data_IF_695525381603
#
_entry.id   IF_695525381603
#
_cell.length_a   1.000
_cell.length_b   1.000
_cell.length_c   1.000
_cell.angle_alpha   90.00
_cell.angle_beta   90.00
_cell.angle_gamma   90.00
#
_symmetry.space_group_name_H-M   'P 1'
#
loop_
_entity.id
_entity.type
_entity.pdbx_description
1 polymer ?
#
# COMPACT_ATOMS: atom_id res chain seq x y z
N UNK A 1 -17.90 26.00 -19.44
CA UNK A 1 -16.82 25.37 -18.21
C UNK A 1 -15.90 24.50 -18.90
N UNK A 2 -14.43 24.86 -18.89
CA UNK A 2 -13.27 24.24 -19.39
C UNK A 2 -13.09 23.47 -17.87
N UNK A 3 -12.94 21.71 -18.24
CA UNK A 3 -12.50 21.14 -17.60
C UNK A 3 -11.39 20.53 -17.26
N UNK A 4 -10.57 21.23 -16.38
CA UNK A 4 -8.71 20.71 -16.78
C UNK A 4 -8.72 19.50 -16.70
N UNK A 5 -9.50 18.45 -15.97
CA UNK A 5 -9.17 16.89 -16.01
C UNK A 5 -10.14 16.25 -16.51
N UNK A 6 -10.09 14.93 -17.00
CA UNK A 6 -11.37 13.80 -16.49
C UNK A 6 -11.28 13.36 -15.63
N UNK A 7 -10.29 12.84 -14.74
CA UNK A 7 -10.02 12.04 -13.70
C UNK A 7 -9.32 12.86 -12.66
N UNK A 8 -9.52 12.71 -11.31
CA UNK A 8 -8.90 13.05 -10.24
C UNK A 8 -9.18 11.39 -8.86
N UNK A 9 -7.94 11.26 -9.33
CA UNK A 9 -7.10 10.27 -8.15
C UNK A 9 -6.71 10.93 -6.55
N UNK A 10 -7.31 10.49 -5.74
CA UNK A 10 -7.33 11.21 -4.82
C UNK A 10 -6.51 10.06 -3.75
N UNK A 11 -5.00 10.34 -3.18
CA UNK A 11 -4.22 9.19 -2.81
C UNK A 11 -3.26 8.87 -4.18
N UNK A 12 -1.90 9.08 -3.85
CA UNK A 12 -1.16 7.82 -4.81
C UNK A 12 -0.37 6.90 -3.84
N UNK A 13 -1.29 6.07 -2.98
CA UNK A 13 -1.29 4.95 -2.48
C UNK A 13 -0.96 4.02 -3.67
N UNK A 14 -1.13 2.38 -2.91
CA UNK A 14 -0.85 1.07 -3.52
C UNK A 14 -1.79 1.13 -4.76
N UNK A 15 -3.11 1.10 -4.59
CA UNK A 15 -4.14 1.14 -5.40
C UNK A 15 -4.08 2.55 -6.80
N UNK A 16 -4.09 3.81 -5.90
CA UNK A 16 -4.02 5.28 -6.87
C UNK A 16 -2.88 4.80 -7.63
N UNK A 17 -1.46 4.53 -7.39
CA UNK A 17 -0.13 4.67 -8.62
C UNK A 17 -0.56 3.61 -9.66
N UNK A 18 -1.65 2.53 -8.82
CA UNK A 18 -1.43 1.61 -10.45
C UNK A 18 -2.76 2.22 -11.60
N UNK A 19 -4.05 2.40 -10.47
CA UNK A 19 -4.90 2.93 -11.17
C UNK A 19 -4.44 4.69 -12.04
N UNK A 20 -3.21 5.20 -11.88
CA UNK A 20 -2.82 5.91 -12.47
C UNK A 20 -2.21 5.81 -13.76
N UNK A 21 -1.32 4.40 -13.53
CA UNK A 21 -0.57 4.10 -14.46
C UNK A 21 -1.73 2.96 -15.92
N UNK A 22 -2.24 2.51 -15.39
CA UNK A 22 -3.69 2.29 -16.19
C UNK A 22 -4.62 3.44 -17.13
N UNK A 23 -5.00 4.37 -16.37
CA UNK A 23 -5.55 5.55 -17.06
C UNK A 23 -4.66 6.34 -17.74
N UNK A 24 -3.19 6.36 -17.42
CA UNK A 24 -2.35 6.85 -18.29
C UNK A 24 -1.91 5.86 -18.93
N UNK A 25 -2.61 4.90 -19.56
CA UNK A 25 -1.99 4.16 -20.98
C UNK A 25 -2.83 4.87 -21.97
N UNK A 26 -3.73 5.79 -22.04
CA UNK A 26 -4.54 6.70 -22.76
C UNK A 26 -4.12 7.98 -23.16
N UNK A 27 -3.28 8.41 -23.95
CA UNK A 27 -2.71 9.52 -23.46
C UNK A 27 -3.41 10.69 -23.70
N UNK A 28 -4.83 10.80 -24.26
CA UNK A 28 -5.89 11.62 -24.11
C UNK A 28 -6.20 11.98 -23.22
N UNK A 29 -6.08 11.20 -21.80
CA UNK A 29 -6.90 11.45 -20.07
C UNK A 29 -5.72 12.37 -20.04
N UNK A 30 -6.43 13.50 -19.23
CA UNK A 30 -6.28 14.08 -18.30
C UNK A 30 -6.32 14.05 -16.65
N UNK A 31 -5.09 14.04 -16.35
CA UNK A 31 -4.98 13.42 -14.91
C UNK A 31 -4.67 13.88 -14.02
N UNK A 32 -5.41 14.31 -12.79
CA UNK A 32 -4.78 14.73 -11.71
C UNK A 32 -4.85 14.01 -10.43
N UNK A 33 -3.66 14.14 -9.80
CA UNK A 33 -3.22 12.96 -8.60
C UNK A 33 -3.11 14.26 -7.42
N UNK A 34 -3.83 13.97 -6.88
CA UNK A 34 -3.45 14.84 -5.25
C UNK A 34 -3.22 13.61 -3.93
N UNK A 35 -1.65 14.09 -3.31
CA UNK A 35 -1.05 13.18 -2.49
C UNK A 35 -1.11 14.21 -0.95
N UNK A 36 -1.31 13.30 0.31
CA UNK A 36 -1.14 14.46 1.09
C UNK A 36 -0.18 14.73 1.48
N UNK A 37 0.93 13.51 1.39
CA UNK A 37 2.39 13.38 1.76
C UNK A 37 3.37 14.41 1.04
N UNK A 38 4.65 14.50 0.87
CA UNK A 38 5.57 14.94 0.24
C UNK A 38 6.05 13.83 -0.76
N UNK A 39 7.00 14.11 -1.47
CA UNK A 39 7.76 13.32 -2.57
C UNK A 39 8.14 12.06 -1.89
N UNK A 40 8.48 10.95 -2.61
CA UNK A 40 9.23 9.58 -1.77
C UNK A 40 10.58 9.97 -1.66
N UNK A 41 11.38 10.89 -1.48
CA UNK A 41 12.75 11.04 -2.32
C UNK A 41 13.34 10.69 -0.97
N UNK A 42 13.30 10.37 0.21
CA UNK A 42 13.92 9.73 1.32
C UNK A 42 14.88 8.13 0.22
N UNK A 43 16.49 8.60 1.15
CA UNK A 43 17.17 7.13 0.94
C UNK A 43 16.44 6.37 1.55
N UNK A 44 15.92 6.58 2.59
CA UNK A 44 15.85 5.40 3.82
C UNK A 44 14.11 4.73 3.69
N UNK A 45 13.46 5.14 2.57
CA UNK A 45 12.79 4.31 1.90
C UNK A 45 12.74 3.90 0.83
N UNK A 46 13.78 3.76 0.20
CA UNK A 46 14.87 3.02 -0.96
C UNK A 46 15.35 1.68 0.19
N UNK A 47 15.93 2.16 0.98
CA UNK A 47 16.29 1.14 1.71
C UNK A 47 15.42 0.02 2.57
N UNK A 48 15.46 -1.40 2.07
CA UNK A 48 14.34 -2.30 2.37
C UNK A 48 14.55 -2.62 4.09
N UNK A 49 15.60 -2.14 4.97
CA UNK A 49 15.80 -2.31 6.18
C UNK A 49 15.24 -0.46 6.55
N UNK A 50 15.50 0.30 6.25
CA UNK A 50 15.51 2.04 6.36
C UNK A 50 13.91 2.19 6.83
N UNK A 51 12.80 1.51 6.53
CA UNK A 51 11.46 1.98 7.33
C UNK A 51 11.66 1.95 8.77
N UNK A 52 12.49 1.28 9.39
CA UNK A 52 12.44 1.02 10.69
C UNK A 52 13.26 2.32 11.31
N UNK A 53 14.14 3.10 10.63
CA UNK A 53 14.74 4.22 10.82
C UNK A 53 13.79 5.33 10.59
N UNK A 54 12.57 5.35 10.49
CA UNK A 54 11.39 6.24 9.95
C UNK A 54 11.08 6.86 11.53
N UNK A 55 11.90 7.93 11.64
CA UNK A 55 11.86 8.08 13.17
C UNK A 55 10.46 9.17 13.69
N UNK A 56 10.43 9.42 14.89
CA UNK A 56 9.22 9.82 15.61
C UNK A 56 8.58 10.97 14.52
N UNK A 57 9.06 11.96 13.81
CA UNK A 57 8.54 12.83 13.12
C UNK A 57 8.64 12.68 11.85
N UNK A 58 8.57 11.63 11.46
CA UNK A 58 9.19 11.50 9.68
C UNK A 58 7.44 12.45 9.29
N UNK A 59 7.49 12.86 8.17
CA UNK A 59 6.78 13.30 7.44
C UNK A 59 5.88 12.31 6.45
N UNK A 60 6.95 11.59 6.44
CA UNK A 60 6.41 10.18 4.86
C UNK A 60 5.01 9.14 5.80
N UNK A 61 5.03 9.42 7.04
CA UNK A 61 4.04 8.41 7.86
C UNK A 61 2.75 9.41 8.56
N UNK A 62 1.40 8.69 8.13
CA UNK A 62 0.44 8.85 9.22
C UNK A 62 0.17 8.21 10.35
N UNK A 63 0.50 8.79 11.54
CA UNK A 63 0.55 8.73 12.74
C UNK A 63 -0.47 8.02 13.66
N UNK A 64 -1.32 7.14 12.95
CA UNK A 64 -2.87 7.11 13.60
C UNK A 64 -2.73 6.20 14.92
N UNK A 65 -3.62 6.32 15.90
CA UNK A 65 -3.58 5.65 17.17
C UNK A 65 -5.24 5.14 16.93
N UNK A 66 -5.59 3.72 17.33
CA UNK A 66 -6.82 3.35 17.95
C UNK A 66 -7.79 3.92 18.70
N UNK A 67 -8.85 3.65 18.72
CA UNK A 67 -9.40 4.41 20.42
C UNK A 67 -9.15 2.98 21.64
N UNK A 68 -9.21 3.52 22.42
CA UNK A 68 -8.91 2.36 23.45
C UNK A 68 -9.23 1.06 22.92
N UNK A 69 -8.78 -0.23 22.71
CA UNK A 69 -9.12 -1.53 23.06
C UNK A 69 -9.55 -2.19 24.26
N UNK A 70 -11.06 -2.45 24.26
CA UNK A 70 -11.53 -3.02 25.81
C UNK A 70 -10.91 -3.82 25.68
N UNK A 71 -10.70 -5.27 24.34
CA UNK A 71 -9.93 -6.63 24.71
C UNK A 71 -8.61 -6.43 24.15
N UNK A 72 -7.92 -5.16 24.63
CA UNK A 72 -6.60 -4.96 24.37
C UNK A 72 -5.94 -4.54 25.76
N UNK A 73 -6.27 -4.60 27.16
CA UNK A 73 -6.53 -4.15 28.32
C UNK A 73 -6.24 -2.36 28.39
N UNK A 74 -7.35 -1.88 27.60
CA UNK A 74 -7.24 -0.98 26.99
C UNK A 74 -6.80 0.29 26.20
N UNK A 75 -5.73 -0.45 25.68
CA UNK A 75 -4.24 0.08 24.86
C UNK A 75 -5.04 1.02 23.58
N UNK A 76 -4.03 1.78 23.53
CA UNK A 76 -4.33 2.71 22.14
C UNK A 76 -3.24 2.00 21.16
N UNK A 77 -3.85 1.48 20.12
CA UNK A 77 -2.12 0.79 19.18
C UNK A 77 -2.14 1.66 18.52
N UNK A 78 -0.80 1.77 18.54
CA UNK A 78 0.00 2.38 16.81
C UNK A 78 -0.55 1.81 15.57
N UNK A 79 -0.68 2.83 14.76
CA UNK A 79 -1.71 1.95 13.65
C UNK A 79 -1.25 3.17 12.40
N UNK A 80 0.16 2.97 11.96
CA UNK A 80 0.60 3.54 10.80
C UNK A 80 0.33 3.61 9.29
N UNK A 81 0.18 4.38 8.94
CA UNK A 81 -0.05 4.19 7.28
C UNK A 81 1.07 5.24 6.66
N UNK A 82 1.42 4.80 5.41
CA UNK A 82 2.02 5.40 4.43
C UNK A 82 1.65 7.17 3.88
N UNK A 83 2.38 7.74 3.85
CA UNK A 83 1.86 9.44 3.37
C UNK A 83 3.04 10.01 3.16
N UNK A 84 3.11 9.28 1.52
CA UNK A 84 3.76 9.99 0.60
C UNK A 84 3.13 9.25 -1.01
N UNK A 85 4.43 9.48 -2.07
CA UNK A 85 4.03 8.87 -3.25
C UNK A 85 4.47 7.37 -2.95
N UNK A 86 3.28 6.59 -3.29
CA UNK A 86 3.57 5.30 -2.96
C UNK A 86 2.66 4.70 -1.77
N UNK A 87 2.34 5.60 -0.90
CA UNK A 87 1.40 5.03 0.90
C UNK A 87 2.43 4.21 1.18
N UNK A 88 1.37 2.90 1.89
CA UNK A 88 1.95 2.04 2.87
C UNK A 88 2.96 1.37 1.81
N UNK A 89 3.06 1.18 0.57
CA UNK A 89 4.10 0.26 -0.43
C UNK A 89 5.44 1.28 -0.05
N UNK A 90 5.64 2.34 0.41
CA UNK A 90 6.99 2.63 0.29
C UNK A 90 7.04 2.53 2.01
N UNK A 91 6.47 2.27 2.82
CA UNK A 91 6.68 1.88 4.36
C UNK A 91 6.76 0.34 4.41
N UNK A 92 6.49 -0.46 3.86
CA UNK A 92 5.57 -1.82 4.52
C UNK A 92 6.78 -2.46 4.76
N UNK A 93 6.87 -3.87 4.87
CA UNK A 93 7.66 -4.89 5.22
C UNK A 93 8.16 -5.38 3.65
N UNK A 94 7.60 -5.41 3.16
CA UNK A 94 7.65 -5.95 0.83
C UNK A 94 7.18 -7.21 0.58
N UNK A 95 6.95 -7.66 1.96
CA UNK A 95 6.74 -9.15 1.71
C UNK A 95 5.81 -9.43 1.05
N UNK A 96 5.53 -10.10 -0.45
CA UNK A 96 4.68 -10.49 -1.32
C UNK A 96 3.80 -11.78 -1.37
N UNK A 97 2.75 -11.34 -0.75
CA UNK A 97 1.81 -12.90 -0.69
C UNK A 97 0.67 -12.56 -0.84
N UNK A 98 -0.10 -13.18 -1.61
CA UNK A 98 -1.88 -12.86 -1.85
C UNK A 98 -2.54 -13.80 -1.28
N UNK A 99 -3.86 -12.88 -1.08
CA UNK A 99 -4.85 -14.08 -0.35
C UNK A 99 -5.12 -15.15 -0.69
N UNK A 100 -5.84 -16.45 -0.18
CA UNK A 100 -5.74 -17.48 -0.12
C UNK A 100 -7.37 -17.39 -1.20
N UNK A 101 -6.96 -18.73 -2.64
CA UNK A 101 -8.37 -18.67 -3.11
C UNK A 101 -9.88 -18.44 -2.86
N UNK A 102 -9.44 -19.10 -1.48
CA UNK A 102 -10.88 -19.11 -0.84
C UNK A 102 -11.50 -17.48 -0.93
N UNK A 103 -10.71 -16.71 -0.31
CA UNK A 103 -11.08 -14.67 -0.11
C UNK A 103 -11.94 -14.91 -0.99
N UNK A 104 -11.18 -14.87 -2.43
CA UNK A 104 -11.65 -14.36 -3.54
C UNK A 104 -13.02 -14.90 -4.22
N UNK A 105 -13.29 -16.03 -3.74
CA UNK A 105 -14.07 -16.89 -4.45
C UNK A 105 -15.46 -16.69 -3.20
N UNK A 106 -14.99 -16.28 -2.28
CA UNK A 106 -16.06 -16.16 -0.98
C UNK A 106 -16.36 -14.39 -1.39
N UNK A 107 -15.85 -13.54 -1.86
CA UNK A 107 -16.06 -11.97 -1.85
C UNK A 107 -17.02 -12.00 -3.65
N UNK A 108 -16.65 -13.44 -4.36
CA UNK A 108 -17.76 -13.39 -5.24
C UNK A 108 -19.11 -14.05 -4.94
N UNK A 109 -19.34 -14.83 -3.92
CA UNK A 109 -20.74 -15.62 -3.13
C UNK A 109 -21.26 -14.30 -2.07
N UNK A 110 -20.06 -13.47 -1.64
CA UNK A 110 -21.25 -12.28 -1.36
C UNK A 110 -21.51 -11.15 -2.62
N UNK A 111 -21.95 -11.37 -3.62
CA UNK A 111 -22.56 -10.69 -4.52
C UNK A 111 -21.55 -9.74 -5.60
N UNK A 112 -19.93 -10.12 -5.51
CA UNK A 112 -19.03 -8.84 -5.94
C UNK A 112 -19.00 -10.06 -7.51
N UNK A 113 -19.66 -10.36 -8.06
CA UNK A 113 -19.50 -10.60 -9.59
C UNK A 113 -18.50 -10.26 -10.19
N UNK A 114 -17.48 -11.20 -10.91
CA UNK A 114 -15.83 -11.32 -11.59
C UNK A 114 -15.25 -11.09 -10.14
N UNK A 115 -15.11 -11.64 -9.10
CA UNK A 115 -14.27 -11.51 -8.37
C UNK A 115 -13.89 -12.47 -7.39
N UNK A 116 -14.24 -13.79 -8.86
CA UNK A 116 -13.06 -15.19 -7.99
C UNK A 116 -11.77 -15.33 -8.46
N UNK A 117 -11.23 -16.22 -7.59
CA UNK A 117 -9.61 -16.09 -7.70
C UNK A 117 -9.74 -16.54 -9.14
N UNK A 118 -10.08 -17.30 -9.97
CA UNK A 118 -10.17 -17.34 -11.05
C UNK A 118 -10.22 -16.00 -12.06
N UNK A 119 -11.48 -15.46 -11.47
CA UNK A 119 -11.44 -13.53 -12.52
C UNK A 119 -9.82 -12.73 -12.02
N UNK A 120 -9.85 -13.20 -10.68
CA UNK A 120 -8.66 -11.93 -10.07
C UNK A 120 -7.22 -12.77 -10.78
N UNK A 121 -6.97 -13.93 -10.90
CA UNK A 121 -5.57 -14.10 -11.49
C UNK A 121 -4.89 -13.55 -12.44
N UNK A 122 -5.67 -13.53 -13.74
CA UNK A 122 -5.06 -12.35 -14.61
C UNK A 122 -4.69 -11.23 -14.21
N UNK A 123 -5.19 -10.69 -13.43
CA UNK A 123 -5.08 -9.62 -12.54
C UNK A 123 -3.22 -9.71 -12.33
N UNK A 124 -3.14 -10.34 -10.90
CA UNK A 124 -1.97 -10.82 -10.34
C UNK A 124 -1.29 -10.73 -10.96
N UNK A 125 -1.08 -12.06 -12.57
CA UNK A 125 -0.41 -12.28 -13.22
C UNK A 125 0.37 -10.95 -14.17
N UNK A 126 -0.50 -10.23 -14.18
CA UNK A 126 -0.47 -8.83 -15.49
C UNK A 126 0.05 -7.93 -14.30
N UNK A 127 0.25 -7.65 -12.76
CA UNK A 127 0.59 -6.78 -11.99
C UNK A 127 2.33 -7.34 -11.78
N UNK A 128 2.51 -8.47 -11.97
CA UNK A 128 4.12 -8.65 -11.06
C UNK A 128 4.60 -9.41 -12.56
N UNK A 129 5.99 -9.40 -12.24
CA UNK A 129 7.10 -9.49 -12.84
C UNK A 129 7.90 -10.28 -11.89
N UNK A 130 7.58 -11.57 -11.61
CA UNK A 130 8.62 -12.79 -10.50
C UNK A 130 9.22 -12.98 -11.47
N UNK A 131 10.92 -12.58 -10.92
CA UNK A 131 12.41 -12.81 -10.92
C UNK A 131 13.08 -14.60 -11.45
N UNK A 132 11.42 -15.09 -10.95
CA UNK A 132 11.81 -16.87 -11.01
C UNK A 132 11.26 -17.31 -12.15
N UNK A 133 10.20 -16.20 -13.58
CA UNK A 133 9.82 -16.38 -14.94
C UNK A 133 8.12 -16.71 -14.49
N UNK A 134 7.40 -16.37 -15.36
CA UNK A 134 6.06 -16.92 -15.75
C UNK A 134 5.49 -18.17 -15.75
N UNK A 135 4.67 -18.41 -14.95
CA UNK A 135 3.89 -20.08 -14.81
C UNK A 135 2.28 -20.12 -14.91
N UNK A 136 1.83 -20.86 -14.33
CA UNK A 136 0.20 -20.80 -14.05
C UNK A 136 -0.15 -19.94 -13.25
N UNK A 137 0.50 -19.83 -12.01
CA UNK A 137 0.38 -18.59 -11.10
C UNK A 137 0.80 -17.33 -11.33
N UNK A 138 2.14 -17.42 -11.55
CA UNK A 138 2.91 -16.27 -11.91
C UNK A 138 3.01 -15.41 -13.26
N UNK A 139 2.95 -14.00 -13.41
CA UNK A 139 3.49 -13.46 -14.54
C UNK A 139 4.72 -12.97 -14.26
N UNK A 140 5.16 -12.75 -15.40
CA UNK A 140 6.86 -12.31 -15.81
C UNK A 140 6.23 -10.95 -16.93
N UNK A 141 7.04 -9.23 -16.86
CA UNK A 141 7.17 -8.44 -17.48
C UNK A 141 5.92 -7.16 -16.72
N UNK A 142 5.29 -7.48 -15.73
CA UNK A 142 5.05 -6.86 -14.86
C UNK A 142 5.72 -6.06 -14.31
N UNK A 143 5.07 -4.15 -14.34
CA UNK A 143 5.28 -3.33 -13.31
C UNK A 143 6.16 -3.78 -11.80
N UNK A 144 5.31 -4.75 -11.27
CA UNK A 144 5.88 -4.58 -9.60
C UNK A 144 6.91 -5.77 -9.46
N UNK A 145 7.98 -5.99 -10.01
CA UNK A 145 9.29 -6.48 -9.51
C UNK A 145 9.12 -7.33 -8.04
N UNK A 146 9.19 -8.82 -8.48
CA UNK A 146 9.39 -9.71 -7.14
C UNK A 146 10.15 -10.53 -7.11
N UNK A 147 11.09 -10.54 -6.45
CA UNK A 147 12.26 -11.06 -5.91
C UNK A 147 12.58 -11.96 -4.50
N UNK A 148 13.16 -13.08 -4.99
CA UNK A 148 13.79 -13.75 -3.46
C UNK A 148 14.44 -13.18 -2.70
N UNK A 149 14.26 -13.34 -1.79
CA UNK A 149 15.43 -12.59 -0.52
C UNK A 149 16.92 -12.47 -0.98
N UNK A 150 17.12 -11.41 -1.22
CA UNK A 150 18.91 -11.35 -1.77
C UNK A 150 19.73 -12.04 -0.66
N UNK A 151 19.82 -11.58 1.15
CA UNK A 151 20.54 -12.02 2.02
C UNK A 151 19.69 -12.56 3.20
N UNK A 152 18.91 -13.66 2.58
CA UNK A 152 17.72 -14.51 3.95
C UNK A 152 19.21 -14.42 5.07
N UNK A 153 18.59 -14.04 6.49
CA UNK A 153 19.47 -14.54 7.55
C UNK A 153 19.31 -15.72 8.07
N UNK A 154 20.45 -16.80 8.33
CA UNK A 154 20.85 -18.16 8.30
C UNK A 154 19.75 -18.58 9.63
N UNK A 155 19.08 -17.57 10.67
CA UNK A 155 18.02 -17.57 11.67
C UNK A 155 16.57 -18.40 11.04
N UNK A 156 16.74 -17.82 9.72
CA UNK A 156 15.36 -18.61 8.35
C UNK A 156 15.63 -19.81 8.29
N UNK A 157 16.54 -20.31 8.13
CA UNK A 157 16.95 -21.76 8.27
C UNK A 157 16.90 -22.58 9.23
N UNK A 158 17.15 -22.37 10.37
CA UNK A 158 16.80 -22.75 11.68
C UNK A 158 15.62 -23.00 12.08
N UNK A 159 14.45 -21.91 11.59
CA UNK A 159 13.18 -22.04 12.07
C UNK A 159 12.62 -22.60 10.48
N UNK A 160 12.74 -22.60 9.79
CA UNK A 160 12.35 -23.37 8.74
C UNK A 160 12.11 -24.95 8.98
N UNK A 161 13.63 -25.40 9.67
CA UNK A 161 13.90 -27.04 10.04
C UNK A 161 13.36 -27.21 11.37
N UNK A 162 13.05 -26.38 12.53
CA UNK A 162 12.68 -26.49 13.30
C UNK A 162 10.57 -26.69 12.91
N UNK A 163 10.73 -25.85 12.22
CA UNK A 163 9.08 -26.05 11.86
C UNK A 163 8.93 -27.86 10.67
N UNK A 164 9.95 -27.80 9.91
CA UNK A 164 9.74 -29.16 9.55
C UNK A 164 9.56 -30.15 10.58
N UNK A 165 10.33 -30.56 11.65
CA UNK A 165 10.55 -31.47 12.60
C UNK A 165 9.08 -31.09 13.83
N UNK A 166 8.93 -30.33 13.57
CA UNK A 166 7.33 -29.85 14.24
C UNK A 166 6.24 -30.25 13.33
N UNK A 167 6.24 -31.32 12.22
CA UNK A 167 5.15 -32.11 10.54
C UNK A 167 4.76 -30.76 10.39
N UNK A 168 5.18 -29.47 10.04
CA UNK A 168 5.04 -28.42 9.20
C UNK A 168 5.20 -29.25 7.55
N UNK A 169 4.73 -28.58 6.38
CA UNK A 169 4.89 -28.95 5.09
C UNK A 169 5.65 -27.71 4.70
N UNK A 170 7.10 -28.04 4.29
CA UNK A 170 7.39 -27.02 3.57
C UNK A 170 7.11 -26.49 2.08
N UNK A 171 6.71 -25.65 1.60
CA UNK A 171 6.39 -24.85 0.63
C UNK A 171 7.46 -23.85 0.17
N UNK A 172 7.78 -23.65 -1.08
CA UNK A 172 8.12 -23.24 -1.75
C UNK A 172 8.26 -21.93 -2.83
N UNK A 173 6.61 -21.67 -2.96
CA UNK A 173 6.03 -20.50 -2.97
C UNK A 173 4.54 -20.38 -2.38
N UNK A 174 4.30 -19.61 -1.47
CA UNK A 174 2.80 -19.40 -1.25
C UNK A 174 1.95 -18.47 -1.93
N UNK A 175 2.33 -17.88 -3.16
CA UNK A 175 1.45 -17.94 -4.56
C UNK A 175 1.62 -18.96 -5.58
N UNK A 176 1.47 -20.07 -5.15
CA UNK A 176 1.22 -20.79 -6.23
C UNK A 176 -0.19 -22.10 -5.95
N UNK A 177 -0.13 -23.17 -6.55
CA UNK A 177 -0.79 -24.12 -6.00
C UNK A 177 -1.52 -24.11 -4.68
N UNK A 178 -0.49 -24.00 -3.74
CA UNK A 178 -0.27 -24.82 -2.43
C UNK A 178 -0.14 -23.35 -1.63
N UNK A 179 -1.01 -23.08 -0.33
CA UNK A 179 -0.22 -22.24 0.10
C UNK A 179 -0.23 -22.65 1.98
N UNK A 180 -0.54 -23.25 2.50
CA UNK A 180 -0.47 -23.58 3.11
C UNK A 180 0.89 -24.43 3.91
N UNK A 181 1.92 -24.05 5.01
CA UNK A 181 3.00 -24.74 5.13
C UNK A 181 3.83 -23.08 5.28
N UNK A 182 5.08 -23.81 5.68
CA UNK A 182 6.15 -22.78 6.64
C UNK A 182 7.38 -22.79 4.85
N UNK A 183 7.94 -21.35 4.17
CA UNK A 183 8.71 -21.48 3.43
C UNK A 183 9.18 -19.62 3.68
N UNK A 184 9.88 -19.47 2.65
CA UNK A 184 10.74 -17.96 2.49
C UNK A 184 9.98 -17.39 1.55
N UNK A 185 9.00 -16.32 1.92
CA UNK A 185 8.43 -15.48 1.28
C UNK A 185 9.41 -14.44 0.65
N UNK A 186 8.36 -14.40 -1.29
CA UNK A 186 9.28 -13.38 -1.92
C UNK A 186 9.11 -12.02 -1.41
N UNK A 187 10.07 -11.11 -2.05
CA UNK A 187 9.50 -9.28 -1.77
C UNK A 187 9.36 -8.44 -3.00
N UNK A 188 8.58 -7.71 -2.53
CA UNK A 188 8.82 -6.69 -3.42
C UNK A 188 10.00 -5.50 -3.46
N UNK A 189 11.13 -6.36 -4.55
CA UNK A 189 12.40 -5.26 -4.27
C UNK A 189 12.88 -5.47 -5.98
N UNK A 190 13.65 -4.35 -6.16
CA UNK A 190 14.63 -4.33 -7.63
C UNK A 190 15.90 -4.15 -7.56
N UNK A 191 16.92 -4.53 -7.80
CA UNK A 191 18.44 -4.11 -7.82
C UNK A 191 18.13 -4.26 -5.95
N UNK A 192 17.84 -4.81 -5.57
CA UNK A 192 17.89 -4.86 -3.71
C UNK A 192 17.26 -3.97 -3.19
N UNK A 193 17.08 -2.92 -3.72
CA UNK A 193 16.15 -1.71 -3.44
C UNK A 193 14.41 -2.36 -2.99
N UNK A 194 14.03 -1.38 -2.23
CA UNK A 194 12.28 -1.26 -2.34
C UNK A 194 11.62 -0.99 -3.83
N UNK A 195 10.94 -1.72 -4.26
CA UNK A 195 9.54 -1.46 -5.20
C UNK A 195 8.76 -1.18 -5.15
N UNK A 196 8.58 0.05 -4.31
CA UNK A 196 7.15 1.14 -4.14
C UNK A 196 6.31 0.97 -5.36
N UNK A 197 5.12 1.25 -5.00
CA UNK A 197 4.08 1.23 -6.35
C UNK A 197 4.30 2.75 -7.11
N UNK A 198 4.81 3.75 -6.10
CA UNK A 198 5.42 4.50 -6.60
C UNK A 198 6.57 4.62 -8.08
N UNK A 199 7.28 3.59 -7.50
CA UNK A 199 8.77 3.42 -8.39
C UNK A 199 7.89 2.39 -9.64
N UNK A 200 7.05 1.27 -9.00
CA UNK A 200 6.77 0.70 -10.42
C UNK A 200 5.40 0.93 -10.98
N UNK A 201 4.32 1.50 -10.90
CA UNK A 201 3.50 2.47 -11.48
C UNK A 201 3.39 4.04 -12.30
N UNK A 202 3.81 4.77 -10.70
CA UNK A 202 3.61 5.95 -10.55
C UNK A 202 4.47 6.49 -11.66
N UNK A 203 6.20 6.41 -11.29
CA UNK A 203 7.12 7.20 -12.09
C UNK A 203 6.47 6.74 -13.96
N UNK A 204 6.45 5.56 -13.96
CA UNK A 204 6.11 5.05 -16.13
C UNK A 204 5.40 5.40 -16.20
N UNK A 205 4.61 6.32 -15.49
CA UNK A 205 2.78 6.70 -16.00
C UNK A 205 2.95 8.30 -16.14
N UNK A 206 3.56 8.80 -15.17
CA UNK A 206 4.15 9.47 -15.85
C UNK A 206 4.97 10.08 -16.67
N UNK A 207 6.04 9.79 -16.67
CA UNK A 207 7.28 9.68 -17.73
C UNK A 207 6.68 9.69 -19.12
N UNK A 208 5.61 8.59 -19.11
CA UNK A 208 4.63 7.93 -20.05
C UNK A 208 4.15 9.35 -20.79
N UNK A 209 3.63 10.18 -20.05
CA UNK A 209 2.11 10.98 -20.23
C UNK A 209 2.20 12.33 -19.56
N UNK A 210 3.85 12.94 -19.16
CA UNK A 210 4.10 13.89 -18.37
C UNK A 210 3.05 15.33 -18.60
N UNK A 211 2.44 15.54 -19.90
CA UNK A 211 1.76 16.70 -20.57
C UNK A 211 0.30 16.40 -19.46
N UNK A 212 0.27 15.55 -19.22
CA UNK A 212 -1.51 14.83 -19.09
C UNK A 212 -1.64 14.36 -17.88
N UNK A 213 -1.08 13.96 -17.31
CA UNK A 213 -0.60 13.28 -16.03
C UNK A 213 0.17 14.61 -15.35
N UNK A 214 -0.89 15.52 -14.30
CA UNK A 214 -0.13 16.50 -13.18
C UNK A 214 -0.32 15.16 -11.50
N UNK A 215 0.26 15.65 -11.17
CA UNK A 215 1.10 15.13 -9.93
C UNK A 215 1.16 16.22 -8.67
N UNK A 216 0.23 16.55 -7.82
CA UNK A 216 0.38 17.37 -6.47
C UNK A 216 0.80 17.18 -5.29
N UNK A 217 1.80 16.72 -4.20
CA UNK A 217 2.27 16.36 -2.94
C UNK A 217 2.00 17.47 -2.25
N UNK A 218 1.93 17.15 -1.17
CA UNK A 218 1.05 17.77 0.23
C UNK A 218 -0.10 18.45 -0.36
N UNK A 219 -0.92 17.69 -0.77
CA UNK A 219 -1.96 18.35 -1.26
C UNK A 219 -3.46 17.30 -0.32
N UNK A 220 -4.27 17.57 0.63
CA UNK A 220 -4.96 17.33 1.25
C UNK A 220 -6.05 17.50 0.81
N UNK A 221 -6.66 16.32 0.30
CA UNK A 221 -8.06 16.63 0.11
C UNK A 221 -9.24 16.38 1.21
N UNK A 222 -9.98 17.46 1.63
CA UNK A 222 -11.01 17.84 2.70
C UNK A 222 -12.09 17.67 2.26
N UNK A 223 -12.69 17.53 0.78
CA UNK A 223 -14.10 17.49 0.56
C UNK A 223 -14.19 17.24 -1.12
N UNK A 224 -15.51 16.54 -1.23
CA UNK A 224 -15.93 15.99 -2.43
C UNK A 224 -16.90 17.20 -2.63
N UNK A 225 -16.94 17.84 -4.09
CA UNK A 225 -17.96 18.35 -4.51
C UNK A 225 -19.14 18.07 -5.12
N UNK A 226 -20.17 18.01 -4.98
CA UNK A 226 -21.46 17.38 -5.38
C UNK A 226 -22.30 18.14 -6.31
N UNK A 227 -22.73 17.76 -7.06
CA UNK A 227 -23.96 18.65 -8.04
C UNK A 227 -25.17 17.17 -7.97
N UNK A 228 -25.86 17.48 -7.22
CA UNK A 228 -26.85 16.63 -7.33
C UNK A 228 -26.63 15.29 -6.63
N UNK A 229 -26.75 14.21 -7.22
CA UNK A 229 -25.89 12.47 -7.16
C UNK A 229 -25.04 12.86 -7.61
N UNK A 230 -24.39 13.66 -8.37
CA UNK A 230 -22.98 13.36 -9.15
C UNK A 230 -21.91 14.26 -8.87
N UNK A 231 -20.65 13.50 -8.60
CA UNK A 231 -19.32 14.34 -8.06
C UNK A 231 -18.75 14.76 -8.92
N UNK A 232 -18.63 16.37 -8.89
CA UNK A 232 -18.07 17.50 -9.94
C UNK A 232 -16.71 17.91 -9.92
N UNK A 233 -15.95 17.69 -8.60
CA UNK A 233 -14.46 17.60 -8.11
C UNK A 233 -14.45 17.57 -6.53
N UNK A 234 -13.16 18.39 -6.31
CA UNK A 234 -12.65 18.11 -5.07
C UNK A 234 -12.20 19.45 -4.25
N UNK A 235 -12.21 19.69 -2.82
CA UNK A 235 -11.44 20.78 -2.40
C UNK A 235 -10.30 20.74 -1.90
N UNK A 236 -9.37 21.18 -1.76
CA UNK A 236 -7.82 20.82 -1.12
C UNK A 236 -7.29 21.32 -0.80
N UNK A 237 -6.67 21.16 0.54
CA UNK A 237 -5.34 21.82 0.86
C UNK A 237 -3.80 21.67 0.19
N UNK A 238 -3.05 22.95 -0.12
CA UNK A 238 -2.16 22.96 -0.32
C UNK A 238 -1.00 23.90 0.02
N UNK A 239 0.02 23.93 0.16
CA UNK A 239 1.10 24.86 0.95
C UNK A 239 0.52 25.93 1.71
N UNK A 240 -0.90 25.35 2.33
CA UNK A 240 -1.89 26.37 3.24
C UNK A 240 -3.06 27.03 2.77
N UNK A 241 -2.60 26.83 1.14
CA UNK A 241 -3.69 27.32 0.39
C UNK A 241 -5.04 26.71 0.22
N UNK A 242 -6.30 27.33 0.17
CA UNK A 242 -7.52 26.44 -0.32
C UNK A 242 -7.11 26.00 -1.76
N UNK A 243 -7.32 25.23 -2.24
CA UNK A 243 -7.64 25.22 -3.84
C UNK A 243 -8.68 24.01 -4.59
N UNK A 244 -9.28 23.97 -5.59
CA UNK A 244 -10.44 23.63 -5.74
C UNK A 244 -10.07 23.08 -7.75
N UNK A 245 -10.12 21.72 -7.65
CA UNK A 245 -10.11 20.75 -8.58
C UNK A 245 -11.89 20.09 -9.30
N UNK A 246 -11.51 20.34 -10.49
CA UNK A 246 -12.49 19.82 -11.35
C UNK A 246 -12.94 19.05 -12.08
N UNK A 247 -13.21 17.60 -12.26
CA UNK A 247 -13.42 17.21 -13.73
C UNK A 247 -14.66 16.65 -14.39
N UNK A 248 -14.03 16.00 -15.66
CA UNK A 248 -15.43 15.71 -16.49
C UNK A 248 -16.04 14.01 -16.34
N UNK A 249 -15.12 13.55 -15.71
CA UNK A 249 -15.75 12.13 -16.05
C UNK A 249 -15.60 11.87 -14.27
N UNK A 250 -14.59 11.33 -13.97
CA UNK A 250 -14.65 10.51 -12.09
C UNK A 250 -13.32 10.85 -11.52
N UNK A 251 -14.56 10.66 -9.88
CA UNK A 251 -13.44 10.95 -9.05
C UNK A 251 -12.82 9.96 -8.02
N UNK A 252 -11.74 9.05 -8.20
CA UNK A 252 -11.35 7.95 -7.66
C UNK A 252 -10.41 7.61 -6.10
N UNK A 253 -11.78 7.62 -5.10
CA UNK A 253 -11.00 7.18 -3.70
C UNK A 253 -9.95 6.19 -3.64
N UNK A 254 -8.42 6.64 -3.44
CA UNK A 254 -7.37 5.78 -3.56
C UNK A 254 -6.83 5.90 -1.80
N UNK A 255 -7.78 7.12 -0.92
CA UNK A 255 -6.65 7.47 0.53
C UNK A 255 -6.72 6.30 2.11
N UNK A 256 -6.99 4.85 1.09
CA UNK A 256 -6.54 3.77 1.91
C UNK A 256 -7.94 3.37 2.78
N UNK A 257 -7.79 2.23 3.38
CA UNK A 257 -9.08 1.94 4.62
C UNK A 257 -9.71 2.94 5.44
N UNK A 258 -8.79 3.83 6.17
CA UNK A 258 -9.06 5.04 6.91
C UNK A 258 -9.29 6.43 6.03
N UNK A 259 -8.98 6.97 5.12
CA UNK A 259 -8.92 7.96 5.02
C UNK A 259 -10.11 8.16 3.33
N UNK A 260 -10.21 7.31 3.15
CA UNK A 260 -11.51 6.95 1.89
C UNK A 260 -12.82 7.06 2.86
N UNK A 261 -13.06 6.46 3.99
CA UNK A 261 -14.69 6.87 4.40
C UNK A 261 -14.76 7.98 5.15
N UNK A 262 -13.44 8.45 5.62
CA UNK A 262 -13.25 9.64 6.70
C UNK A 262 -13.93 11.14 4.99
N UNK A 263 -13.07 10.86 3.94
CA UNK A 263 -13.64 11.94 2.87
C UNK A 263 -14.68 11.69 2.53
N UNK A 264 -15.56 10.24 2.50
CA UNK A 264 -16.71 10.52 2.68
C UNK A 264 -18.00 11.02 3.08
N UNK A 265 -17.47 10.68 4.62
CA UNK A 265 -18.52 11.39 5.72
C UNK A 265 -17.82 12.96 5.65
N UNK A 266 -17.19 13.33 5.49
CA UNK A 266 -16.59 14.67 5.84
C UNK A 266 -17.39 15.20 4.20
N UNK A 267 -17.60 14.24 3.10
CA UNK A 267 -18.14 14.97 1.90
C UNK A 267 -20.18 14.69 2.14
N UNK A 268 -20.39 14.91 3.39
CA UNK A 268 -21.74 13.93 3.56
C UNK A 268 -22.93 13.03 3.01
N UNK A 269 -21.38 11.88 2.84
CA UNK A 269 -21.63 10.60 1.76
C UNK A 269 -21.39 9.71 3.51
N UNK A 270 -22.71 8.82 4.13
CA UNK A 270 -22.34 8.01 5.34
C UNK A 270 -23.46 8.07 6.65
N UNK A 271 -22.84 6.92 7.22
CA UNK A 271 -24.43 6.96 8.57
C UNK A 271 -25.08 8.57 8.49
N UNK A 272 -26.22 8.77 8.35
CA UNK A 272 -26.61 10.12 8.67
C UNK A 272 -27.13 10.51 9.87
N UNK A 273 -27.12 10.22 10.95
CA UNK A 273 -27.05 10.21 12.33
C UNK A 273 -25.46 10.85 12.87
N UNK A 274 -24.76 10.43 12.51
CA UNK A 274 -23.50 9.86 12.62
C UNK A 274 -23.15 11.83 12.08
N UNK A 275 -23.06 12.01 11.16
CA UNK A 275 -22.87 12.92 10.15
C UNK A 275 -23.72 14.27 10.44
N UNK A 276 -24.97 14.20 10.88
CA UNK A 276 -26.12 15.52 11.67
C UNK A 276 -25.50 15.59 13.54
N UNK A 277 -24.69 14.55 13.82
CA UNK A 277 -24.22 14.76 15.20
C UNK A 277 -22.93 15.82 15.19
N UNK A 278 -22.22 15.73 14.00
CA UNK A 278 -20.92 16.58 13.64
C UNK A 278 -21.27 17.93 12.76
N UNK A 279 -22.52 18.25 12.59
CA UNK A 279 -23.27 19.38 11.71
C UNK A 279 -23.07 19.24 10.45
N UNK A 280 -22.54 18.09 9.97
CA UNK A 280 -22.36 17.74 8.05
C UNK A 280 -23.51 17.54 7.78
N UNK A 281 -24.00 18.66 6.76
CA UNK A 281 -25.04 17.97 6.01
C UNK A 281 -24.77 16.65 5.20
N UNK A 282 -26.14 16.32 5.41
CA UNK A 282 -26.28 14.49 4.68
C UNK A 282 -26.64 15.14 2.89
N UNK A 283 -25.55 14.54 2.22
CA UNK A 283 -26.14 14.51 0.73
C UNK A 283 -26.45 13.16 0.47
N UNK A 284 -25.81 11.79 0.90
CA UNK A 284 -26.28 10.81 0.39
C UNK A 284 -26.30 9.62 1.78
N UNK A 285 -27.22 9.01 2.29
CA UNK A 285 -26.83 7.88 3.52
C UNK A 285 -26.53 6.93 2.70
N UNK A 286 -25.79 6.66 3.66
CA UNK A 286 -24.77 5.15 3.15
C UNK A 286 -23.94 4.70 4.68
N UNK A 287 -24.72 3.80 5.35
CA UNK A 287 -24.90 3.30 6.83
C UNK A 287 -23.33 2.45 6.76
N UNK A 288 -22.78 2.17 5.22
CA UNK A 288 -21.72 1.22 5.34
C UNK A 288 -20.53 2.40 5.89
N UNK A 289 -20.57 3.64 5.25
CA UNK A 289 -19.55 4.37 5.26
C UNK A 289 -18.24 4.11 6.46
N UNK A 290 -17.50 3.56 6.67
CA UNK A 290 -16.99 3.58 7.91
C UNK A 290 -17.02 2.52 9.10
N UNK A 291 -17.88 1.53 8.36
CA UNK A 291 -18.19 0.24 9.18
C UNK A 291 -17.15 -1.17 8.46
N UNK A 292 -17.74 -2.27 8.70
CA UNK A 292 -16.85 -3.32 8.70
C UNK A 292 -15.35 -3.46 8.17
N UNK A 293 -14.98 -2.39 9.10
CA UNK A 293 -13.26 -2.59 9.76
C UNK A 293 -12.49 -3.70 9.66
N UNK A 294 -11.84 -4.26 9.22
CA UNK A 294 -11.52 -5.21 9.41
C UNK A 294 -9.78 -5.15 8.99
N UNK A 295 -9.16 -5.94 10.24
CA UNK A 295 -7.16 -6.16 10.33
C UNK A 295 -6.71 -7.23 10.73
N UNK A 296 -5.67 -7.16 10.76
CA UNK A 296 -5.02 -8.68 11.33
C UNK A 296 -4.34 -8.43 11.96
N UNK A 297 -4.38 -8.60 13.55
CA UNK A 297 -3.87 -8.49 14.69
C UNK A 297 -2.39 -9.29 14.64
N UNK A 298 -1.46 -8.48 15.21
CA UNK A 298 -0.21 -8.64 15.56
C UNK A 298 -0.08 -9.32 16.78
N UNK A 299 1.11 -9.77 17.03
CA UNK A 299 1.65 -10.17 18.07
C UNK A 299 3.05 -10.52 18.45
N UNK A 300 4.42 -9.67 18.64
CA UNK A 300 5.43 -10.11 18.86
C UNK A 300 6.04 -11.08 19.63
N UNK A 301 6.49 -12.46 19.34
CA UNK A 301 7.37 -13.29 20.20
C UNK A 301 8.48 -12.53 20.47
N UNK A 302 9.48 -12.35 21.15
CA UNK A 302 10.73 -12.14 21.38
C UNK A 302 11.53 -12.87 22.23
N UNK A 303 12.69 -13.57 21.05
CA UNK A 303 13.22 -14.20 22.08
C UNK A 303 14.88 -13.99 21.86
N UNK A 304 15.70 -14.45 22.87
CA UNK A 304 17.23 -14.53 23.10
C UNK A 304 17.64 -14.80 21.73
N UNK A 305 18.19 -14.19 20.70
CA UNK A 305 19.09 -15.27 20.12
C UNK A 305 20.64 -15.25 20.51
N UNK A 306 21.03 -16.34 20.20
CA UNK A 306 22.35 -16.83 20.86
C UNK A 306 23.55 -16.57 19.71
N UNK A 307 23.40 -15.99 18.35
CA UNK A 307 23.81 -15.66 17.11
C UNK A 307 24.07 -14.08 17.56
N UNK A 308 24.75 -13.51 16.60
CA UNK A 308 25.02 -12.19 16.42
C UNK A 308 24.17 -11.56 14.90
N UNK A 309 23.84 -12.43 14.60
CA UNK A 309 22.93 -12.42 13.60
C UNK A 309 21.71 -11.37 12.95
N UNK A 310 21.02 -10.97 14.32
CA UNK A 310 19.98 -9.97 14.49
C UNK A 310 20.33 -8.71 14.15
N UNK A 311 19.22 -8.01 14.09
CA UNK A 311 19.21 -6.41 13.51
C UNK A 311 19.37 -5.40 15.01
N UNK A 312 19.20 -6.03 15.54
CA UNK A 312 19.88 -5.32 17.36
C UNK A 312 21.17 -5.42 17.75
N UNK A 313 22.37 -6.41 16.96
CA UNK A 313 23.60 -6.32 17.55
C UNK A 313 24.04 -6.11 16.35
N UNK A 314 23.50 -5.96 15.14
CA UNK A 314 24.50 -5.69 13.91
C UNK A 314 24.90 -3.76 14.32
N UNK A 315 26.17 -3.99 13.37
CA UNK A 315 26.78 -2.41 13.45
C UNK A 315 26.12 -1.47 12.45
N UNK A 316 24.80 -0.87 13.02
CA UNK A 316 24.50 0.11 11.85
C UNK A 316 25.17 0.66 11.14
N UNK A 317 26.22 1.52 11.34
CA UNK A 317 27.22 2.03 10.69
C UNK A 317 27.73 1.41 9.26
N UNK A 318 28.39 -0.01 9.77
CA UNK A 318 28.65 -1.27 8.94
C UNK A 318 27.43 -1.31 7.77
N UNK A 319 26.14 -1.96 8.49
CA UNK A 319 24.88 -2.18 7.50
C UNK A 319 24.93 -1.56 6.47
N UNK A 320 25.05 0.32 7.16
CA UNK A 320 24.35 0.89 6.04
C UNK A 320 25.91 1.61 4.84
N UNK A 321 26.82 1.26 5.32
CA UNK A 321 28.05 1.22 4.49
C UNK A 321 27.89 0.26 3.45
N UNK A 322 27.44 -1.11 4.12
CA UNK A 322 27.05 -2.35 2.78
C UNK A 322 26.44 -1.80 1.94
N UNK A 323 25.03 -1.53 2.15
CA UNK A 323 24.42 -1.41 1.38
C UNK A 323 24.57 0.07 0.50
N UNK A 324 24.84 0.94 1.20
CA UNK A 324 25.16 1.79 0.24
C UNK A 324 26.45 1.84 -0.90
N UNK A 325 27.26 1.06 -0.62
CA UNK A 325 28.02 1.28 -1.70
C UNK A 325 28.32 -0.05 -2.31
N UNK A 326 27.41 -1.10 -1.79
CA UNK A 326 27.75 -2.66 -2.55
C UNK A 326 26.34 -3.12 -2.65
N UNK A 327 25.07 -2.18 -2.20
CA UNK A 327 23.75 -3.48 -1.99
C UNK A 327 23.89 -4.58 -1.54
N UNK A 328 24.54 -4.40 -0.54
CA UNK A 328 24.79 -6.14 0.13
C UNK A 328 24.83 -5.85 1.96
N UNK A 329 24.37 -6.98 2.41
CA UNK A 329 24.42 -7.38 3.64
C UNK A 329 23.26 -6.68 4.55
N UNK A 330 22.87 -6.48 5.29
CA UNK A 330 21.14 -6.30 6.26
C UNK A 330 20.22 -5.26 5.67
N UNK A 331 21.45 -4.41 5.06
CA UNK A 331 20.34 -3.38 4.37
C UNK A 331 19.30 -3.68 3.06
N UNK A 332 19.49 -4.60 2.63
CA UNK A 332 18.69 -5.48 1.52
C UNK A 332 17.93 -6.03 2.13
N UNK A 333 17.97 -6.39 3.17
CA UNK A 333 16.71 -7.32 4.03
C UNK A 333 15.55 -6.35 4.53
N UNK A 334 14.54 -6.40 4.51
CA UNK A 334 13.05 -5.89 5.30
C UNK A 334 13.67 -6.09 7.18
N UNK A 335 12.73 -5.46 7.93
CA UNK A 335 13.24 -5.69 9.13
C UNK A 335 12.06 -6.68 9.22
N UNK A 336 11.66 -7.60 9.55
CA UNK A 336 10.43 -8.19 10.06
C UNK A 336 10.10 -8.41 11.35
#
# INVERSE_FOLDING_TARGET
MSWPYEYIIIGAGSAGCALANRLGEHYSHRILILEAGPADSSFMLKMPAGFAGLGEKSPYVWRYETTPQKHCNDRRMYWPRGKTLGGSSSINAMLYVRGHAWDYDHWRQLGNAGWSYQDVLPFFKKAENNERGADDFHGAGGPLNVADQADPAGLNDAFLRACEQAGHKRVADFNGAEQEGVGCYQVTQKNRERWSTASAYLRPAWERNKNNIEIVTNAQVDRIILDGTRAMGVRYVVNGRDEVARCSREIILCGGSVNSPQLLMLSGIGPADHLRSLGIKVWHELPGVGSNLQDHLDAALLQFCKTGDTYDRRNKLVSLYQYWKHKSGPGTSPIA
#
